data_IF_312217900266
#
_entry.id   IF_312217900266
#
_cell.length_a   1.000
_cell.length_b   1.000
_cell.length_c   1.000
_cell.angle_alpha   90.00
_cell.angle_beta   90.00
_cell.angle_gamma   90.00
#
_symmetry.space_group_name_H-M   'P 1'
#
loop_
_entity.id
_entity.type
_entity.pdbx_description
1 polymer ?
#
# COMPACT_ATOMS: atom_id res chain seq x y z
N UNK A 1 0.21 7.51 -13.40
CA UNK A 1 -0.73 7.83 -12.57
C UNK A 1 -1.31 9.72 -12.68
N UNK A 2 -1.87 10.60 -12.88
CA UNK A 2 -2.37 11.92 -13.45
C UNK A 2 -2.87 12.62 -11.96
N UNK A 3 -3.27 13.66 -11.64
CA UNK A 3 -3.77 14.45 -10.59
C UNK A 3 -4.82 13.78 -9.74
N UNK A 4 -5.69 13.59 -10.99
CA UNK A 4 -6.98 13.16 -10.58
C UNK A 4 -7.06 11.67 -9.48
N UNK A 5 -6.40 10.80 -10.89
CA UNK A 5 -5.83 9.31 -9.84
C UNK A 5 -5.13 9.87 -8.48
N UNK A 6 -4.40 10.59 -8.16
CA UNK A 6 -3.12 11.20 -6.91
C UNK A 6 -4.43 11.43 -6.07
N UNK A 7 -5.25 12.65 -6.84
CA UNK A 7 -5.89 12.68 -5.34
C UNK A 7 -6.91 11.91 -4.39
N UNK A 8 -7.37 11.13 -5.71
CA UNK A 8 -8.62 9.92 -5.29
C UNK A 8 -7.73 8.74 -4.32
N UNK A 9 -6.15 8.23 -4.43
CA UNK A 9 -5.38 8.05 -3.93
C UNK A 9 -5.16 8.56 -2.30
N UNK A 10 -4.75 9.50 -2.65
CA UNK A 10 -4.57 10.45 -1.43
C UNK A 10 -5.98 10.51 -0.52
N UNK A 11 -7.10 10.60 -0.89
CA UNK A 11 -8.29 10.44 -0.42
C UNK A 11 -8.40 9.34 0.36
N UNK A 12 -7.99 8.64 -0.64
CA UNK A 12 -8.22 6.68 -0.30
C UNK A 12 -7.44 5.90 1.28
N UNK A 13 -6.00 7.17 1.22
CA UNK A 13 -4.97 6.82 2.35
C UNK A 13 -4.92 7.34 3.50
N UNK A 14 -6.42 8.94 3.23
CA UNK A 14 -6.43 9.62 4.06
C UNK A 14 -7.27 9.43 5.30
N UNK A 15 -7.97 8.23 5.43
CA UNK A 15 -8.35 7.55 6.30
C UNK A 15 -7.84 6.16 7.11
N UNK A 16 -7.94 6.44 8.59
CA UNK A 16 -6.66 5.69 9.46
C UNK A 16 -6.78 3.64 8.59
N UNK A 17 -8.22 3.34 9.09
CA UNK A 17 -7.89 1.32 8.76
C UNK A 17 -7.55 1.58 7.39
N UNK A 18 -7.92 2.25 6.55
CA UNK A 18 -7.37 2.25 5.16
C UNK A 18 -5.91 2.08 5.25
N UNK A 19 -5.43 3.30 5.62
CA UNK A 19 -3.92 3.19 5.62
C UNK A 19 -2.93 2.00 6.48
N UNK A 20 -3.89 1.46 7.30
CA UNK A 20 -3.38 0.83 8.10
C UNK A 20 -3.40 -1.07 7.66
N UNK A 21 -4.34 -0.94 6.76
CA UNK A 21 -4.97 -2.16 5.60
C UNK A 21 -3.64 -1.79 4.22
N UNK A 22 -3.43 -1.15 3.47
CA UNK A 22 -2.08 -0.98 2.54
C UNK A 22 -0.73 -0.84 3.84
N UNK A 23 -0.70 -0.64 5.13
CA UNK A 23 0.73 -1.05 5.56
C UNK A 23 0.35 -2.69 5.77
N UNK A 24 -0.38 -3.21 6.18
CA UNK A 24 -0.33 -5.02 6.40
C UNK A 24 0.25 -5.71 5.07
N UNK A 25 -0.69 -4.79 4.56
CA UNK A 25 -0.32 -5.64 2.77
C UNK A 25 1.14 -5.51 2.49
N UNK A 26 1.77 -4.33 2.42
CA UNK A 26 3.05 -3.88 1.79
C UNK A 26 3.93 -5.10 2.46
N UNK A 27 3.60 -4.98 4.00
CA UNK A 27 4.57 -5.30 4.73
C UNK A 27 3.98 -7.47 4.57
N UNK A 28 3.21 -8.07 3.91
CA UNK A 28 2.69 -9.04 4.07
C UNK A 28 3.19 -9.73 2.44
N UNK A 29 3.84 -8.34 1.51
CA UNK A 29 4.71 -8.89 0.18
C UNK A 29 3.54 -8.86 -0.66
N UNK A 30 4.21 -9.79 -1.90
CA UNK A 30 2.91 -10.23 -2.83
C UNK A 30 1.73 -11.71 -2.89
N UNK A 31 2.34 -11.90 -1.83
CA UNK A 31 1.93 -13.09 -1.25
C UNK A 31 0.07 -12.57 -0.59
N UNK A 32 0.10 -11.31 0.17
CA UNK A 32 -1.22 -10.72 0.54
C UNK A 32 -1.62 -11.24 1.85
N UNK A 33 -3.06 -11.39 2.14
CA UNK A 33 -3.54 -11.63 3.45
C UNK A 33 -4.86 -11.51 2.50
N UNK A 34 -5.58 -12.60 3.46
CA UNK A 34 -7.11 -13.04 3.23
C UNK A 34 -7.62 -11.91 3.96
N UNK A 35 -9.33 -11.57 3.69
CA UNK A 35 -10.05 -10.58 4.00
C UNK A 35 -10.24 -10.62 6.23
N UNK A 36 -10.42 -11.84 5.70
CA UNK A 36 -10.58 -12.49 7.58
C UNK A 36 -9.57 -12.00 8.48
N UNK A 37 -8.62 -12.12 7.91
CA UNK A 37 -7.14 -11.95 8.77
C UNK A 37 -6.79 -10.47 8.69
N UNK A 38 -7.18 -9.92 7.74
CA UNK A 38 -6.86 -8.14 7.73
C UNK A 38 -8.42 -8.08 8.75
N UNK A 39 -9.14 -8.10 8.93
CA UNK A 39 -10.52 -7.99 9.59
C UNK A 39 -9.97 -7.74 11.10
N UNK A 40 -9.70 -9.33 11.02
CA UNK A 40 -8.97 -9.52 12.62
C UNK A 40 -7.55 -8.22 13.15
N UNK A 41 -6.73 -8.26 12.12
CA UNK A 41 -5.10 -7.37 12.47
C UNK A 41 -5.80 -6.22 12.67
N UNK A 42 -6.76 -5.53 11.25
CA UNK A 42 -6.80 -4.00 11.75
C UNK A 42 -8.18 -3.93 12.57
N UNK A 43 -8.77 -4.80 13.36
CA UNK A 43 -9.67 -5.00 14.50
C UNK A 43 -11.04 -4.20 13.85
N UNK A 44 -11.63 -4.70 12.83
CA UNK A 44 -12.87 -4.45 12.35
C UNK A 44 -14.08 -5.02 11.97
N UNK A 45 -14.87 -4.74 11.81
CA UNK A 45 -15.78 -5.80 10.86
C UNK A 45 -15.78 -5.79 9.67
N UNK A 46 -16.22 -7.59 9.32
CA UNK A 46 -15.86 -7.79 7.93
C UNK A 46 -16.67 -6.50 6.78
N UNK A 47 -17.63 -6.58 7.45
CA UNK A 47 -18.58 -5.65 6.35
C UNK A 47 -17.82 -3.94 6.25
N UNK A 48 -17.43 -3.61 7.29
CA UNK A 48 -16.40 -2.48 7.07
C UNK A 48 -15.18 -2.71 6.38
N UNK A 49 -14.54 -3.51 6.66
CA UNK A 49 -13.27 -3.93 6.26
C UNK A 49 -13.42 -4.02 4.56
N UNK A 50 -14.66 -4.96 4.41
CA UNK A 50 -15.39 -4.98 2.48
C UNK A 50 -14.95 -2.86 1.49
N UNK A 51 -15.93 -2.15 2.92
CA UNK A 51 -15.88 -1.40 2.35
C UNK A 51 -14.52 -0.36 2.06
N UNK A 52 -13.64 -0.59 2.94
CA UNK A 52 -12.24 -0.13 2.96
C UNK A 52 -11.64 -0.43 2.12
N UNK A 53 -11.61 -1.63 1.95
CA UNK A 53 -10.66 -2.83 0.69
C UNK A 53 -11.59 -2.42 -1.10
N UNK A 54 -12.58 -1.83 -1.19
CA UNK A 54 -13.46 -1.56 -2.30
C UNK A 54 -12.61 0.12 -2.98
N UNK A 55 -12.95 0.97 -1.56
CA UNK A 55 -12.62 2.22 -1.90
C UNK A 55 -10.76 2.19 -2.10
N UNK A 56 -10.00 1.38 -1.70
CA UNK A 56 -8.78 0.83 -1.69
C UNK A 56 -8.15 0.53 -2.86
N UNK A 57 -9.20 -0.91 -3.60
CA UNK A 57 -8.64 -1.18 -4.71
C UNK A 57 -9.35 -0.25 -6.16
N UNK A 58 -10.59 0.53 -6.00
CA UNK A 58 -10.65 1.45 -6.81
C UNK A 58 -9.70 2.55 -7.16
N UNK A 59 -9.08 3.21 -5.34
CA UNK A 59 -7.93 3.79 -6.10
C UNK A 59 -6.73 3.24 -6.98
N UNK A 60 -6.81 2.08 -6.79
CA UNK A 60 -5.86 1.63 -7.48
C UNK A 60 -4.29 1.19 -6.67
N UNK A 61 -4.63 1.20 -5.17
CA UNK A 61 -3.34 0.71 -4.22
C UNK A 61 -3.80 -0.99 -3.59
N UNK A 62 -4.69 -1.04 -4.15
CA UNK A 62 -4.26 -2.50 -4.00
C UNK A 62 -5.12 -3.63 -5.23
N UNK A 63 -4.99 -4.90 -4.68
CA UNK A 63 -5.29 -5.73 -5.59
C UNK A 63 -6.05 -7.08 -5.25
N UNK A 64 -6.75 -7.61 -5.54
CA UNK A 64 -7.34 -8.70 -5.50
C UNK A 64 -7.42 -10.24 -5.99
N UNK A 65 -7.11 -11.13 -5.49
CA UNK A 65 -7.00 -13.15 -6.04
C UNK A 65 -7.95 -13.75 -5.55
N UNK A 66 -8.54 -14.98 -5.92
CA UNK A 66 -8.90 -15.90 -5.99
C UNK A 66 -8.03 -17.05 -5.60
N UNK A 67 -8.18 -17.71 -4.38
CA UNK A 67 -7.42 -18.87 -3.70
C UNK A 67 -8.38 -20.04 -2.84
N UNK A 68 -8.84 -20.83 -4.43
CA UNK A 68 -10.17 -21.51 -3.86
C UNK A 68 -11.49 -20.56 -3.15
N UNK A 69 -11.83 -21.05 -1.88
CA UNK A 69 -13.21 -20.28 -1.49
C UNK A 69 -12.53 -18.73 -1.05
N UNK A 70 -11.27 -18.08 -1.02
CA UNK A 70 -11.31 -17.46 0.20
C UNK A 70 -10.47 -16.01 -1.20
N UNK A 71 -10.72 -14.97 -0.89
CA UNK A 71 -9.94 -13.72 -1.38
C UNK A 71 -8.77 -13.17 -1.01
N UNK A 72 -7.82 -12.98 -1.43
CA UNK A 72 -6.20 -12.61 -1.26
C UNK A 72 -6.41 -11.41 -1.51
N UNK A 73 -5.64 -10.54 -0.87
CA UNK A 73 -5.46 -8.77 -1.32
C UNK A 73 -4.22 -8.66 -0.74
N UNK A 74 -3.24 -7.92 -1.92
CA UNK A 74 -2.09 -7.95 -1.94
C UNK A 74 -2.00 -6.52 -2.38
N UNK A 75 -0.62 -5.75 -1.88
CA UNK A 75 -0.51 -4.58 -2.36
C UNK A 75 -0.18 -4.39 -3.80
N UNK A 76 -0.72 -3.00 -4.08
CA UNK A 76 -0.16 -2.99 -5.60
C UNK A 76 0.93 -1.90 -5.82
N UNK A 77 2.11 -2.76 -5.88
CA UNK A 77 3.29 -1.98 -6.01
C UNK A 77 3.03 -0.90 -6.96
N UNK A 78 3.13 -1.10 -8.40
CA UNK A 78 3.22 -0.23 -9.29
C UNK A 78 2.09 1.00 -8.86
N UNK A 79 1.17 1.01 -8.34
CA UNK A 79 -0.05 2.22 -8.11
C UNK A 79 0.98 3.09 -7.35
N UNK A 80 1.23 2.39 -5.80
CA UNK A 80 2.05 2.91 -5.14
C UNK A 80 3.38 3.62 -4.91
N UNK A 81 4.06 3.29 -6.43
CA UNK A 81 5.38 3.61 -6.65
C UNK A 81 4.68 4.74 -7.41
N UNK A 82 3.58 5.32 -7.87
CA UNK A 82 3.33 5.94 -8.92
C UNK A 82 2.88 7.26 -8.24
N UNK A 83 2.05 6.96 -6.92
CA UNK A 83 1.57 8.04 -6.33
C UNK A 83 2.97 8.60 -5.29
N UNK A 84 4.23 7.84 -4.87
CA UNK A 84 4.94 8.38 -4.48
C UNK A 84 5.37 9.42 -5.77
N UNK A 85 5.90 8.51 -6.62
CA UNK A 85 6.59 9.65 -7.63
C UNK A 85 5.71 10.72 -7.90
N UNK A 86 4.65 11.09 -8.32
CA UNK A 86 3.58 11.78 -8.42
C UNK A 86 3.85 12.81 -7.41
N UNK A 87 4.05 12.44 -5.59
CA UNK A 87 4.17 13.56 -4.64
C UNK A 87 5.65 13.99 -4.99
N UNK A 88 6.54 14.22 -5.32
CA UNK A 88 7.95 13.61 -5.65
C UNK A 88 8.06 14.58 -6.51
N UNK A 89 7.54 14.68 -8.06
CA UNK A 89 8.23 15.18 -9.08
C UNK A 89 8.68 16.55 -8.94
N UNK A 90 7.74 17.24 -8.59
CA UNK A 90 7.96 19.01 -7.96
C UNK A 90 8.23 19.19 -6.39
N UNK A 91 8.65 18.43 -5.44
CA UNK A 91 8.71 18.40 -4.55
C UNK A 91 9.90 19.03 -3.66
N UNK A 92 10.94 18.97 -4.49
CA UNK A 92 12.45 19.75 -4.07
C UNK A 92 12.67 21.17 -4.65
N UNK A 93 12.38 21.55 -5.90
CA UNK A 93 11.94 22.87 -6.69
C UNK A 93 13.39 23.35 -6.74
N UNK A 94 14.43 22.30 -6.82
CA UNK A 94 15.99 23.05 -6.82
C UNK A 94 16.32 23.03 -5.56
N UNK A 95 16.02 22.47 -4.19
CA UNK A 95 16.17 22.26 -2.93
C UNK A 95 16.38 21.10 -2.29
N UNK A 96 17.80 20.33 -3.20
CA UNK A 96 17.78 19.10 -2.52
C UNK A 96 17.57 18.99 -0.68
N UNK A 97 17.81 19.59 -0.07
CA UNK A 97 17.59 19.33 1.43
C UNK A 97 16.16 19.39 1.72
N UNK A 98 15.02 19.22 1.16
CA UNK A 98 13.79 18.76 1.39
C UNK A 98 13.32 17.28 1.08
N UNK A 99 14.19 17.31 0.50
CA UNK A 99 14.11 15.31 -0.16
C UNK A 99 14.82 14.62 0.13
N UNK A 100 16.12 15.38 0.65
CA UNK A 100 17.14 14.23 1.19
C UNK A 100 16.54 13.28 2.62
N UNK A 101 15.72 13.97 3.33
CA UNK A 101 15.63 13.01 4.24
C UNK A 101 14.65 11.63 3.86
N UNK A 102 13.87 11.74 3.26
CA UNK A 102 13.12 11.10 2.38
C UNK A 102 13.42 9.92 1.47
N UNK A 103 14.50 10.39 0.71
CA UNK A 103 15.35 9.61 -0.43
C UNK A 103 16.31 9.28 0.47
N UNK A 104 17.08 9.31 2.13
CA UNK A 104 18.25 8.62 3.19
C UNK A 104 17.02 7.46 3.13
N UNK A 105 16.01 7.61 3.92
CA UNK A 105 14.78 6.75 4.27
C UNK A 105 14.59 5.85 3.92
N UNK A 106 14.11 5.63 1.77
CA UNK A 106 13.81 5.24 1.05
C UNK A 106 15.26 3.96 1.14
N UNK A 107 16.21 4.88 0.82
CA UNK A 107 17.79 4.42 0.88
C UNK A 107 18.01 3.48 1.82
N UNK A 108 17.81 3.50 2.92
CA UNK A 108 17.68 2.72 3.94
C UNK A 108 16.60 1.53 3.85
N UNK A 109 15.92 1.34 3.34
CA UNK A 109 14.83 -0.04 2.84
C UNK A 109 15.67 -0.94 2.06
N UNK A 110 17.18 -1.34 2.69
CA UNK A 110 17.14 -2.66 2.18
C UNK A 110 15.91 -4.03 2.40
N UNK A 111 15.92 -4.55 1.63
CA UNK A 111 14.92 -5.13 1.38
C UNK A 111 14.69 -6.29 2.77
N UNK A 112 13.62 -7.06 2.79
CA UNK A 112 13.50 -7.98 3.95
C UNK A 112 14.77 -9.22 3.54
N UNK A 113 15.28 -9.86 4.69
CA UNK A 113 16.18 -10.55 4.60
C UNK A 113 15.35 -12.20 4.01
N UNK A 114 16.38 -11.93 2.53
CA UNK A 114 15.36 -13.37 2.03
C UNK A 114 15.96 -14.36 2.49
N UNK A 115 14.86 -15.40 2.38
CA UNK A 115 14.76 -16.45 3.03
C UNK A 115 15.98 -17.80 2.83
N UNK A 116 17.10 -17.63 4.00
CA UNK A 116 17.89 -18.71 3.31
C UNK A 116 17.63 -20.05 4.51
N UNK A 117 16.54 -20.27 3.46
CA UNK A 117 15.88 -21.44 4.63
C UNK A 117 15.49 -22.96 3.53
N UNK A 118 15.59 -23.06 2.37
CA UNK A 118 15.39 -23.96 1.35
C UNK A 118 16.74 -24.98 0.79
N UNK A 119 17.38 -25.40 1.75
CA UNK A 119 18.11 -26.95 1.06
C UNK A 119 17.72 -27.85 2.31
#
# INVERSE_FOLDING_TARGET
>A
MDERQAVAAFAALGQENRFRVVRALVTAGPDGLAAGTLATEIGVSATNLTFHLKELSHAGLIQSRREGKSVIYSAAYEGLSDLIAFLMRDCCQGRPEVCAPAVAALSACNGPPGDGAHV
#
